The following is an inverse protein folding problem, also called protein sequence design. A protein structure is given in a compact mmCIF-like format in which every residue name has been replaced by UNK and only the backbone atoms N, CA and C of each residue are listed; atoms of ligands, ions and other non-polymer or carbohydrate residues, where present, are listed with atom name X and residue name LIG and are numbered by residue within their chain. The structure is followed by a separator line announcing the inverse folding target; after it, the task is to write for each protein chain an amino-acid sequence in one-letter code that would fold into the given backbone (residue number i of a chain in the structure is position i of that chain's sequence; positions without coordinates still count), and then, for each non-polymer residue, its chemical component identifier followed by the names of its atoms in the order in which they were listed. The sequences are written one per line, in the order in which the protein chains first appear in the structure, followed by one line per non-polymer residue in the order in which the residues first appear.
data_IF_644731985323
#
_entry.id   IF_644731985323
#
_cell.length_a   1.000
_cell.length_b   1.000
_cell.length_c   1.000
_cell.angle_alpha   90.00
_cell.angle_beta   90.00
_cell.angle_gamma   90.00
#
_symmetry.space_group_name_H-M   'P 1'
#
loop_
_entity.id
_entity.type
_entity.pdbx_description
1 polymer ?
#
# COMPACT_ATOMS: atom_id res chain seq x y z
N UNK A 1 -4.85 -1.83 15.66
CA UNK A 1 -5.33 -0.38 15.85
C UNK A 1 -6.47 0.29 14.71
N UNK A 2 -8.02 0.37 14.98
CA UNK A 2 -8.83 0.46 13.77
C UNK A 2 -8.68 1.97 13.21
N UNK A 3 -7.71 2.34 12.58
CA UNK A 3 -7.37 3.30 11.83
C UNK A 3 -8.06 3.68 10.58
N UNK A 4 -8.53 3.37 10.17
CA UNK A 4 -9.31 2.74 9.03
C UNK A 4 -10.93 2.61 8.90
N UNK A 5 -11.17 2.36 10.21
CA UNK A 5 -12.41 1.23 10.36
C UNK A 5 -13.39 2.08 10.88
N UNK A 6 -13.22 3.17 11.33
CA UNK A 6 -14.60 4.70 11.98
C UNK A 6 -14.65 5.83 11.69
N UNK A 7 -13.63 6.15 10.11
CA UNK A 7 -13.87 7.51 9.64
C UNK A 7 -14.58 7.59 8.00
N UNK A 8 -14.73 8.56 7.56
CA UNK A 8 -15.23 8.96 6.33
C UNK A 8 -14.41 8.57 5.07
N UNK A 9 -14.80 8.34 3.97
CA UNK A 9 -13.89 8.31 2.68
C UNK A 9 -12.77 9.29 2.46
N UNK A 10 -13.05 10.79 2.78
CA UNK A 10 -12.18 11.35 2.84
C UNK A 10 -10.90 11.81 3.98
N UNK A 11 -11.63 11.35 5.16
CA UNK A 11 -10.95 11.19 5.90
C UNK A 11 -9.78 9.66 6.30
N UNK A 12 -10.12 8.61 5.54
CA UNK A 12 -9.65 7.65 5.35
C UNK A 12 -8.47 7.50 4.25
N UNK A 13 -8.31 8.37 3.49
CA UNK A 13 -7.73 8.77 2.29
C UNK A 13 -6.23 9.89 2.82
N UNK A 14 -6.99 10.56 3.80
CA UNK A 14 -5.94 12.05 4.15
C UNK A 14 -5.49 11.14 4.88
N UNK A 15 -5.77 9.99 5.72
CA UNK A 15 -5.32 9.05 7.06
C UNK A 15 -3.95 8.12 6.32
N UNK A 16 -4.49 7.56 5.31
CA UNK A 16 -3.46 6.95 4.71
C UNK A 16 -2.14 7.43 3.51
N UNK A 17 -2.22 8.71 3.37
CA UNK A 17 -1.68 10.04 2.97
C UNK A 17 -0.68 10.47 4.24
N UNK A 18 -1.14 10.17 5.37
CA UNK A 18 -0.29 10.95 6.44
C UNK A 18 0.98 9.90 7.08
N UNK A 19 -0.15 8.48 7.01
CA UNK A 19 0.74 7.51 7.55
C UNK A 19 2.09 7.06 6.58
N UNK A 20 1.63 7.37 5.15
CA UNK A 20 3.22 7.50 4.23
C UNK A 20 4.06 8.49 4.81
N UNK A 21 3.19 9.66 4.65
CA UNK A 21 4.62 11.01 5.54
C UNK A 21 5.17 10.46 6.76
N UNK A 22 4.81 9.69 7.58
CA UNK A 22 4.80 9.39 9.09
C UNK A 22 5.60 8.71 9.25
N UNK A 23 5.46 7.80 8.11
CA UNK A 23 6.57 6.15 7.93
C UNK A 23 7.64 6.28 7.04
N UNK A 24 7.67 7.65 6.55
CA UNK A 24 8.89 7.97 5.34
C UNK A 24 10.18 8.60 6.59
N UNK A 25 11.10 7.26 5.67
CA UNK A 25 12.75 7.50 6.54
C UNK A 25 12.43 6.89 7.84
N UNK A 26 11.25 6.62 8.72
CA UNK A 26 11.01 6.13 10.03
C UNK A 26 11.29 5.32 10.13
N UNK A 27 12.22 3.90 10.66
CA UNK A 27 12.53 2.59 10.87
C UNK A 27 11.37 2.21 12.24
N UNK A 28 11.60 3.14 13.14
CA UNK A 28 10.47 3.09 14.28
C UNK A 28 9.12 3.12 13.92
N UNK A 29 8.85 3.80 12.53
CA UNK A 29 7.27 3.72 13.11
C UNK A 29 6.70 2.93 11.79
N UNK A 30 7.79 2.61 11.05
CA UNK A 30 7.62 1.39 10.18
C UNK A 30 7.42 -0.13 10.96
N UNK A 31 8.14 -0.40 12.02
CA UNK A 31 8.13 -1.59 12.66
C UNK A 31 6.65 -1.38 13.72
N UNK A 32 6.59 -0.07 14.26
CA UNK A 32 5.16 0.35 15.15
C UNK A 32 4.14 -0.41 14.06
N UNK A 33 3.92 0.50 13.17
CA UNK A 33 2.87 0.02 11.65
C UNK A 33 2.71 -1.71 11.48
N UNK A 34 3.81 -2.73 11.44
CA UNK A 34 4.28 -3.87 11.38
C UNK A 34 3.49 -4.52 12.28
N UNK A 35 3.89 -3.87 14.19
CA UNK A 35 3.03 -4.53 15.34
C UNK A 35 2.23 -4.45 15.36
N UNK A 36 1.79 -3.66 14.88
CA UNK A 36 0.10 -3.41 14.91
C UNK A 36 -1.08 -4.17 13.80
N UNK A 37 -0.65 -5.00 13.04
CA UNK A 37 -0.82 -5.34 12.09
C UNK A 37 -1.40 -4.48 10.95
N UNK A 38 -0.66 -3.39 10.64
CA UNK A 38 -1.26 -2.34 9.84
C UNK A 38 -1.40 -2.87 8.43
N UNK A 39 -0.83 -3.38 8.19
CA UNK A 39 -0.78 -4.32 6.24
C UNK A 39 -2.31 -5.31 6.41
N UNK A 40 -2.52 -5.94 7.60
CA UNK A 40 -4.05 -6.45 7.53
C UNK A 40 -4.84 -5.42 7.59
N UNK A 41 -5.40 -4.26 8.17
CA UNK A 41 -5.90 -3.45 8.39
C UNK A 41 -6.38 -2.79 6.50
N UNK A 42 -5.02 -2.30 6.30
CA UNK A 42 -4.99 -1.98 4.50
C UNK A 42 -5.61 -3.18 3.54
N UNK A 43 -5.19 -4.42 3.66
CA UNK A 43 -6.17 -5.58 2.72
C UNK A 43 -7.08 -5.73 2.88
N UNK A 44 -7.79 -5.34 4.27
CA UNK A 44 -9.22 -5.49 4.43
C UNK A 44 -10.39 -4.68 3.76
N UNK A 45 -9.51 -3.31 3.69
CA UNK A 45 -10.20 -2.74 3.32
C UNK A 45 -10.29 -2.61 1.65
N UNK A 46 -8.53 -3.00 1.05
CA UNK A 46 -8.67 -3.29 -0.63
C UNK A 46 -9.42 -4.29 -1.12
N UNK A 47 -9.97 -5.48 -0.60
CA UNK A 47 -10.23 -6.42 -0.72
C UNK A 47 -11.48 -6.39 -0.47
N UNK A 48 -12.65 -5.52 -0.13
CA UNK A 48 -14.06 -5.45 0.17
C UNK A 48 -14.42 -4.91 -0.76
N UNK A 49 -15.12 -5.23 -1.37
CA UNK A 49 -15.82 -5.16 -2.89
C UNK A 49 -16.96 -3.83 -2.19
N UNK A 50 -17.63 -3.93 -1.26
CA UNK A 50 -18.85 -3.24 -0.87
C UNK A 50 -17.98 -1.32 -0.40
N UNK A 51 -16.45 -1.50 -0.23
CA UNK A 51 -16.04 -0.04 -0.19
C UNK A 51 -15.38 0.47 -1.11
N UNK A 52 -15.93 1.68 -1.08
CA UNK A 52 -15.45 2.89 -1.80
C UNK A 52 -14.69 2.88 -2.91
N UNK A 53 -14.96 2.19 -4.72
CA UNK A 53 -13.49 2.22 -5.19
C UNK A 53 -12.52 2.93 -5.21
N UNK A 54 -12.71 4.33 -4.60
CA UNK A 54 -11.49 5.32 -4.68
C UNK A 54 -10.60 4.72 -3.36
N UNK A 55 -11.38 5.05 -2.30
CA UNK A 55 -10.78 4.33 -1.41
C UNK A 55 -9.90 3.13 -1.38
N UNK A 56 -10.46 2.14 -2.35
CA UNK A 56 -9.71 0.95 -2.50
C UNK A 56 -8.12 1.08 -3.34
N UNK A 57 -8.68 1.83 -4.28
CA UNK A 57 -7.49 2.08 -4.94
C UNK A 57 -6.34 3.20 -4.19
N UNK A 58 -6.85 4.09 -3.11
CA UNK A 58 -5.98 4.57 -2.15
C UNK A 58 -4.61 3.85 -1.63
N UNK A 59 -5.61 2.58 -0.65
CA UNK A 59 -4.86 1.89 -0.55
C UNK A 59 -4.21 0.72 -1.58
N UNK A 60 -4.35 0.81 -2.93
CA UNK A 60 -3.30 -0.08 -3.59
C UNK A 60 -2.15 1.11 -4.09
N UNK A 61 -2.18 2.21 -3.95
CA UNK A 61 -1.20 3.20 -3.91
C UNK A 61 -0.33 3.21 -2.59
N UNK A 62 -1.00 3.76 -1.72
CA UNK A 62 -0.37 3.22 -0.06
C UNK A 62 0.88 2.14 -0.51
N UNK A 63 -0.03 0.59 -0.63
CA UNK A 63 0.62 -0.45 -0.99
C UNK A 63 2.54 -0.41 -1.73
N UNK A 64 1.98 0.31 -2.76
CA UNK A 64 3.13 0.64 -3.73
C UNK A 64 4.04 1.64 -3.22
N UNK A 65 3.32 2.43 -2.53
CA UNK A 65 4.98 3.52 -2.03
C UNK A 65 5.75 3.00 -0.92
N UNK A 66 4.37 2.11 0.48
CA UNK A 66 5.45 2.01 0.73
C UNK A 66 6.45 0.78 0.79
N UNK A 67 6.18 -0.48 0.03
CA UNK A 67 6.90 -1.29 -0.73
C UNK A 67 8.12 -0.56 -1.66
N UNK A 68 7.69 0.03 -2.34
CA UNK A 68 8.80 1.21 -3.13
C UNK A 68 9.83 1.32 -1.99
N UNK A 69 9.36 2.11 -0.88
CA UNK A 69 10.27 3.05 -0.22
C UNK A 69 11.07 2.17 0.62
N UNK A 70 10.70 0.74 0.93
CA UNK A 70 10.87 -0.23 1.55
C UNK A 70 12.53 -0.98 1.06
N UNK A 71 11.96 -1.34 -0.31
CA UNK A 71 13.22 -1.97 -0.75
C UNK A 71 14.25 -1.20 -1.18
N UNK A 72 13.71 0.46 -1.19
CA UNK A 72 15.20 0.70 -1.37
C UNK A 72 16.19 1.05 -0.25
N UNK A 73 15.82 0.06 0.60
CA UNK A 73 17.05 0.18 1.83
C UNK A 73 17.34 -0.94 1.76
N UNK A 74 19.00 -0.38 2.76
CA UNK A 74 19.85 -1.72 2.89
C UNK A 74 19.29 -2.22 4.18
N UNK A 75 18.61 -2.02 4.99
CA UNK A 75 18.43 -2.65 5.99
C UNK A 75 16.78 -2.17 6.41
N UNK A 76 15.53 -3.39 5.68
CA UNK A 76 14.15 -3.56 5.68
C UNK A 76 13.77 -3.80 7.53
N UNK A 77 13.61 -2.79 7.74
CA UNK A 77 13.02 -2.63 9.07
C UNK A 77 11.33 -3.36 8.97
N UNK A 78 10.59 -4.02 7.94
CA UNK A 78 9.44 -4.40 7.97
C UNK A 78 9.89 -5.87 6.94
N UNK A 79 10.52 -6.82 7.72
CA UNK A 79 10.71 -8.36 7.45
C UNK A 79 9.81 -9.31 6.82
N UNK A 80 8.68 -9.15 7.31
CA UNK A 80 7.71 -9.57 6.86
C UNK A 80 6.49 -9.74 5.71
N UNK A 81 6.79 -7.88 5.51
CA UNK A 81 5.88 -7.36 4.90
C UNK A 81 5.60 -8.32 3.43
N UNK A 82 6.31 -8.44 2.56
CA UNK A 82 6.20 -9.43 1.18
C UNK A 82 5.51 -10.51 1.27
N UNK A 83 5.66 -11.75 2.90
CA UNK A 83 4.97 -12.88 3.17
C UNK A 83 3.74 -12.21 3.18
N UNK A 84 3.12 -11.10 4.59
CA UNK A 84 2.11 -10.97 4.38
C UNK A 84 1.37 -10.48 3.28
N UNK A 85 1.72 -9.66 2.66
CA UNK A 85 1.06 -9.42 1.46
C UNK A 85 0.67 -10.73 0.48
N UNK A 86 2.10 -11.33 0.48
CA UNK A 86 1.36 -12.38 -0.29
C UNK A 86 0.33 -13.21 0.32
N UNK A 87 0.33 -13.56 1.47
CA UNK A 87 -0.64 -14.38 1.82
C UNK A 87 -2.06 -13.78 2.15
N UNK A 88 -1.78 -12.25 2.15
CA UNK A 88 -3.69 -11.23 2.54
C UNK A 88 -4.08 -11.36 1.09
N UNK A 89 -3.12 -11.13 -0.09
CA UNK A 89 -3.91 -10.73 -1.57
C UNK A 89 -3.50 -11.44 -2.53
N UNK A 90 -2.51 -12.63 -2.02
CA UNK A 90 -2.48 -13.73 -3.16
C UNK A 90 -0.98 -13.65 -3.71
N UNK A 91 -0.77 -14.12 -4.49
CA UNK A 91 1.04 -14.32 -5.52
C UNK A 91 0.65 -13.25 -5.84
N UNK A 92 -0.20 -13.23 -7.00
CA UNK A 92 -1.19 -12.42 -7.90
C UNK A 92 -0.48 -10.67 -7.99
N UNK A 93 -1.59 -10.58 -6.66
CA UNK A 93 -1.55 -9.33 -6.29
C UNK A 93 -0.19 -8.73 -5.45
N UNK A 94 0.31 -9.43 -5.07
CA UNK A 94 2.01 -9.39 -4.07
C UNK A 94 3.40 -9.63 -5.37
N UNK A 95 2.87 -10.02 -6.63
CA UNK A 95 4.07 -9.97 -7.91
C UNK A 95 3.95 -8.53 -8.23
N UNK A 96 2.57 -8.24 -8.68
CA UNK A 96 2.26 -6.93 -9.68
C UNK A 96 2.80 -5.49 -8.16
N UNK A 97 2.62 -5.44 -7.06
CA UNK A 97 3.26 -4.83 -6.09
C UNK A 97 4.74 -4.71 -6.17
N UNK A 98 5.09 -5.83 -6.16
CA UNK A 98 6.44 -6.36 -6.40
C UNK A 98 7.48 -5.26 -6.94
N UNK A 99 7.14 -5.66 -8.55
CA UNK A 99 7.31 -4.93 -10.07
C UNK A 99 6.76 -3.70 -10.53
N UNK A 100 5.74 -3.20 -9.79
CA UNK A 100 5.67 -1.78 -9.60
C UNK A 100 6.39 -0.75 -8.59
N UNK A 101 6.95 -1.39 -7.40
CA UNK A 101 7.14 -0.53 -6.46
C UNK A 101 8.81 -0.45 -7.24
N UNK A 102 9.36 -0.97 -7.97
CA UNK A 102 10.90 -0.79 -8.59
C UNK A 102 10.87 0.32 -9.46
N UNK A 103 9.59 1.36 -9.66
CA UNK A 103 9.59 2.58 -10.56
C UNK A 103 10.41 3.47 -10.14
N UNK A 104 11.50 3.40 -10.06
CA UNK A 104 11.96 5.10 -9.23
C UNK A 104 13.49 5.48 -10.18
N UNK A 105 13.56 6.12 -10.73
CA UNK A 105 14.46 7.49 -11.30
C UNK A 105 13.99 8.62 -12.06
N UNK A 106 13.25 8.28 -13.12
CA UNK A 106 13.77 9.00 -14.48
C UNK A 106 12.75 9.36 -15.23
N UNK A 107 11.36 9.63 -14.19
CA UNK A 107 10.38 10.23 -14.55
C UNK A 107 9.54 11.50 -13.81
N UNK A 108 8.71 12.56 -14.73
CA UNK A 108 8.36 13.40 -14.48
C UNK A 108 7.04 13.44 -12.83
N UNK A 109 7.18 13.92 -12.10
CA UNK A 109 6.30 14.09 -11.01
C UNK A 109 4.74 14.02 -11.82
N UNK A 110 4.16 14.27 -12.48
CA UNK A 110 3.04 13.96 -12.70
C UNK A 110 3.02 13.18 -13.44
N UNK A 111 3.89 12.47 -13.90
CA UNK A 111 3.61 10.84 -14.88
C UNK A 111 4.35 10.20 -13.92
N UNK A 112 4.87 10.25 -12.68
CA UNK A 112 4.97 9.21 -11.54
C UNK A 112 3.40 8.87 -11.02
N UNK A 113 2.91 10.09 -10.41
CA UNK A 113 1.25 10.06 -10.31
C UNK A 113 0.38 9.30 -10.55
N UNK A 114 0.12 9.69 -12.09
CA UNK A 114 0.06 8.73 -13.45
C UNK A 114 0.01 6.95 -13.07
N UNK A 115 1.43 7.13 -13.40
CA UNK A 115 1.69 5.60 -13.10
C UNK A 115 1.62 4.70 -12.15
N UNK A 116 1.40 5.42 -10.42
CA UNK A 116 1.24 5.09 -9.63
C UNK A 116 -0.17 4.82 -9.56
N UNK A 117 -1.21 5.70 -9.78
CA UNK A 117 -2.57 4.82 -10.39
C UNK A 117 -2.69 4.24 -11.41
N UNK A 118 -2.30 3.63 -12.21
CA UNK A 118 -2.41 3.06 -13.07
C UNK A 118 -2.12 1.60 -12.47
N UNK A 119 -0.71 1.43 -11.75
CA UNK A 119 -0.02 0.30 -10.82
C UNK A 119 -1.29 -0.05 -9.87
N UNK A 120 -1.79 0.69 -9.19
CA UNK A 120 -2.75 0.62 -8.05
C UNK A 120 -3.97 -0.03 -8.36
N UNK A 121 -4.61 0.67 -10.16
CA UNK A 121 -5.77 -0.15 -10.61
C UNK A 121 -5.38 -1.59 -11.17
N UNK A 122 -3.93 -1.69 -11.70
CA UNK A 122 -3.92 -3.33 -11.90
C UNK A 122 -3.76 -4.25 -10.70
N UNK A 123 -3.58 -3.51 -9.43
CA UNK A 123 -3.67 -4.05 -8.55
C UNK A 123 -4.75 -4.79 -8.30
N UNK A 124 -6.06 -4.01 -8.02
CA UNK A 124 -7.35 -4.04 -7.37
C UNK A 124 -7.83 -4.97 -8.74
N UNK A 125 -7.88 -4.83 -9.96
CA UNK A 125 -7.85 -5.67 -10.67
C UNK A 125 -7.65 -7.19 -10.68
N UNK A 126 -6.58 -7.27 -10.25
CA UNK A 126 -6.16 -8.75 -9.79
C UNK A 126 -6.95 -9.27 -8.91
N UNK A 127 -7.19 -8.75 -7.77
CA UNK A 127 -8.11 -9.36 -6.95
C UNK A 127 -9.54 -9.22 -6.50
N UNK A 128 -10.29 -8.82 -7.99
CA UNK A 128 -11.89 -8.31 -8.18
C UNK A 128 -11.89 -9.75 -9.20
N UNK A 129 -10.13 -10.51 -9.55
CA UNK A 129 -10.28 -12.00 -10.49
C UNK A 129 -10.47 -13.05 -9.67
N UNK A 130 -11.15 -13.35 -8.76
CA UNK A 130 -11.42 -13.60 -7.62
C UNK A 130 -13.06 -13.42 -7.00
#
# INVERSE_FOLDING_TARGET
MRVLSTRGVMEKSACLDALISIMLDSSPNQMDFEACNGIEEVTVVIRDKQVDENLRLKCGEFMLLLIGHLNGRERAPMPSIHEDVRRLLGEKSASLIWAASQFGSTVDPEQRLMALQIQARRVLESLDLY
#
